data_IF_122062941351
#
_entry.id   IF_122062941351
#
_cell.length_a   1.000
_cell.length_b   1.000
_cell.length_c   1.000
_cell.angle_alpha   90.00
_cell.angle_beta   90.00
_cell.angle_gamma   90.00
#
_symmetry.space_group_name_H-M   'P 1'
#
loop_
_entity.id
_entity.type
_entity.pdbx_description
1 polymer ?
#
# COMPACT_ATOMS: atom_id res chain seq x y z
N UNK A 1 -6.74 1.34 -10.12
CA UNK A 1 -6.83 1.41 -8.89
C UNK A 1 -7.93 2.45 -8.69
N UNK A 2 -8.83 1.97 -7.71
CA UNK A 2 -9.99 3.03 -6.99
C UNK A 2 -10.14 4.00 -6.05
N UNK A 3 -8.62 3.94 -6.03
CA UNK A 3 -8.19 5.34 -4.70
C UNK A 3 -8.63 6.98 -5.63
N UNK A 4 -9.09 7.52 -5.08
CA UNK A 4 -9.42 8.76 -5.46
C UNK A 4 -7.98 10.20 -5.59
N UNK A 5 -7.20 9.42 -4.05
CA UNK A 5 -5.78 10.50 -3.86
C UNK A 5 -4.61 9.45 -3.01
N UNK A 6 -3.79 9.90 -3.49
CA UNK A 6 -2.38 9.13 -2.79
C UNK A 6 -1.97 10.35 -1.62
N UNK A 7 -1.82 9.77 -0.67
CA UNK A 7 -1.10 10.89 0.29
C UNK A 7 -0.04 10.84 1.26
N UNK A 8 1.42 11.35 0.77
CA UNK A 8 2.51 10.70 1.61
C UNK A 8 2.49 12.49 2.26
N UNK A 9 3.56 12.08 3.59
CA UNK A 9 4.39 13.07 4.27
C UNK A 9 5.29 13.90 3.26
N UNK A 10 5.94 14.85 3.48
CA UNK A 10 6.89 15.52 3.08
C UNK A 10 8.29 15.20 3.14
N UNK A 11 8.28 14.40 4.51
CA UNK A 11 9.57 13.68 4.32
C UNK A 11 9.90 12.55 3.41
N UNK A 12 8.73 11.68 3.29
CA UNK A 12 9.10 10.78 1.92
C UNK A 12 9.53 11.94 0.81
N UNK A 13 8.62 12.65 0.43
CA UNK A 13 8.95 13.12 -1.04
C UNK A 13 10.14 14.06 -0.77
N UNK A 14 10.77 14.38 0.43
CA UNK A 14 12.15 14.75 0.61
C UNK A 14 13.30 13.77 0.08
N UNK A 15 12.82 12.90 0.77
CA UNK A 15 13.92 11.49 0.66
C UNK A 15 14.02 10.40 -0.35
N UNK A 16 13.02 10.48 -1.10
CA UNK A 16 12.52 9.53 -2.45
C UNK A 16 12.19 10.13 -3.40
N UNK A 17 11.86 11.33 -3.44
CA UNK A 17 11.28 12.37 -4.93
C UNK A 17 10.68 11.42 -5.78
N UNK A 18 9.34 10.93 -4.96
CA UNK A 18 8.37 9.81 -5.79
C UNK A 18 7.83 10.58 -6.76
N UNK A 19 7.61 9.70 -7.84
CA UNK A 19 6.38 10.43 -9.17
C UNK A 19 4.70 10.54 -8.52
N UNK A 20 4.33 9.67 -7.80
CA UNK A 20 3.29 9.42 -7.09
C UNK A 20 2.05 9.09 -8.30
N UNK A 21 2.47 8.36 -9.39
CA UNK A 21 1.72 8.25 -10.51
C UNK A 21 1.56 6.70 -11.04
N UNK A 22 0.06 6.29 -10.93
CA UNK A 22 -0.32 5.01 -10.44
C UNK A 22 -0.04 4.07 -12.02
N UNK A 23 -0.37 4.34 -12.65
CA UNK A 23 0.06 4.28 -14.53
C UNK A 23 0.24 5.70 -15.15
N UNK A 24 1.83 6.05 -16.23
CA UNK A 24 1.79 6.94 -16.39
C UNK A 24 0.58 6.84 -18.00
N UNK A 25 0.22 7.92 -18.06
CA UNK A 25 -0.73 8.28 -18.90
C UNK A 25 -0.06 7.24 -20.71
N UNK A 26 -0.83 7.16 -21.57
CA UNK A 26 -0.35 6.59 -22.77
C UNK A 26 -0.06 8.22 -23.69
N UNK A 27 0.69 7.92 -24.63
CA UNK A 27 0.72 8.75 -25.60
C UNK A 27 -0.36 9.88 -26.16
N UNK A 28 -1.06 10.65 -25.48
CA UNK A 28 -2.21 11.74 -26.20
C UNK A 28 -3.41 10.95 -25.30
N UNK A 29 -3.00 10.60 -24.15
CA UNK A 29 -3.95 10.41 -22.91
C UNK A 29 -3.97 11.06 -21.51
N UNK A 30 -5.24 11.68 -21.36
CA UNK A 30 -5.05 12.67 -20.16
C UNK A 30 -4.73 11.52 -18.88
N UNK A 31 -4.27 12.35 -17.83
CA UNK A 31 -3.70 11.27 -16.22
C UNK A 31 -5.48 11.44 -15.88
N UNK A 32 -6.29 10.10 -15.58
CA UNK A 32 -7.04 9.52 -14.60
C UNK A 32 -6.76 9.08 -13.62
N UNK A 33 -5.48 9.44 -13.47
CA UNK A 33 -5.39 9.05 -11.74
C UNK A 33 -5.27 9.56 -10.62
N UNK A 34 -4.76 9.40 -9.21
CA UNK A 34 -5.61 9.69 -8.20
C UNK A 34 -4.93 10.95 -7.81
N UNK A 35 -5.03 11.72 -7.03
CA UNK A 35 -4.74 13.09 -6.82
C UNK A 35 -3.57 12.80 -6.10
N UNK A 36 -2.48 13.50 -6.46
CA UNK A 36 -1.41 13.66 -5.27
C UNK A 36 -1.56 14.38 -4.13
N UNK A 37 -1.15 14.07 -2.79
CA UNK A 37 -1.40 15.14 -1.54
C UNK A 37 -0.10 14.70 -0.84
N UNK A 38 0.30 16.00 -0.84
CA UNK A 38 1.83 16.48 0.29
C UNK A 38 1.39 16.60 1.68
N UNK A 39 1.55 15.61 2.22
CA UNK A 39 0.88 16.59 4.34
C UNK A 39 2.22 17.08 4.76
N UNK A 40 2.26 17.96 5.23
CA UNK A 40 3.37 18.59 6.15
C UNK A 40 3.77 19.78 5.97
N UNK A 41 4.46 20.59 6.99
CA UNK A 41 5.02 22.16 7.11
C UNK A 41 6.32 22.27 6.48
N UNK A 42 7.03 21.12 6.02
CA UNK A 42 8.33 21.23 5.10
C UNK A 42 8.51 21.89 4.11
N UNK A 43 9.13 22.80 3.98
CA UNK A 43 9.49 23.50 2.56
C UNK A 43 9.75 22.48 1.81
N UNK A 44 9.48 22.27 0.20
CA UNK A 44 9.90 21.64 -0.90
C UNK A 44 10.28 22.20 -1.88
N UNK A 45 11.38 21.87 -2.52
CA UNK A 45 11.89 22.28 -3.77
C UNK A 45 11.21 21.74 -5.26
N UNK A 46 10.51 23.23 -5.39
CA UNK A 46 9.80 22.61 -7.06
C UNK A 46 10.02 21.72 -8.27
N UNK A 47 11.61 21.57 -7.85
CA UNK A 47 11.68 20.45 -8.72
C UNK A 47 11.83 19.29 -8.93
N UNK A 48 11.21 18.77 -7.92
CA UNK A 48 10.78 17.63 -6.64
C UNK A 48 9.60 16.73 -8.22
N UNK A 49 9.83 15.73 -8.47
CA UNK A 49 8.89 15.16 -9.13
C UNK A 49 7.36 15.24 -8.76
N UNK A 50 7.06 15.21 -7.56
CA UNK A 50 5.55 15.55 -7.28
C UNK A 50 4.91 16.65 -7.92
N UNK A 51 5.56 17.75 -8.30
CA UNK A 51 5.19 18.96 -8.79
C UNK A 51 5.58 19.01 -10.61
N UNK A 52 5.62 17.80 -11.17
CA UNK A 52 5.73 18.23 -12.44
C UNK A 52 4.12 18.11 -13.23
N UNK A 53 3.68 18.46 -14.59
CA UNK A 53 2.46 18.74 -15.18
C UNK A 53 1.99 17.04 -15.41
N UNK A 54 2.41 16.20 -14.63
CA UNK A 54 1.69 14.69 -15.75
C UNK A 54 0.41 14.67 -14.32
N UNK A 55 0.45 15.18 -13.04
CA UNK A 55 -0.53 14.57 -12.31
C UNK A 55 -0.89 15.97 -11.74
N UNK A 56 -2.48 16.12 -11.34
CA UNK A 56 -2.26 17.09 -10.18
C UNK A 56 -2.02 16.81 -9.25
N UNK A 57 -1.13 18.28 -8.18
CA UNK A 57 -0.97 17.74 -6.68
C UNK A 57 -1.46 19.01 -5.87
N UNK A 58 -1.98 18.54 -4.79
CA UNK A 58 -2.25 18.99 -3.43
C UNK A 58 -1.21 19.16 -2.41
N UNK A 59 -0.87 20.57 -1.93
CA UNK A 59 -0.08 20.62 -0.86
C UNK A 59 -0.70 20.85 0.56
N UNK A 60 -0.29 20.18 1.65
CA UNK A 60 -1.24 20.65 3.01
C UNK A 60 -0.35 20.73 4.53
N UNK A 61 -0.34 22.35 4.66
CA UNK A 61 0.83 22.53 5.16
C UNK A 61 0.16 22.51 6.67
N UNK A 62 0.05 20.64 7.05
CA UNK A 62 -0.78 20.78 8.26
C UNK A 62 -0.11 18.97 8.83
N UNK A 63 -0.39 18.80 10.18
CA UNK A 63 -0.24 17.36 10.74
C UNK A 63 -1.10 16.74 11.09
N UNK A 64 -2.88 17.30 10.81
CA UNK A 64 -3.83 16.58 11.75
C UNK A 64 -4.09 15.74 10.41
N UNK A 65 -4.38 14.69 10.61
CA UNK A 65 -4.74 13.48 9.46
C UNK A 65 -6.80 13.92 9.37
N UNK A 66 -7.30 14.50 10.39
CA UNK A 66 -8.81 14.58 10.09
C UNK A 66 -8.90 15.66 9.48
N UNK A 67 -8.31 16.50 9.26
CA UNK A 67 -8.20 17.84 8.33
C UNK A 67 -8.17 17.20 6.89
N UNK A 68 -6.99 16.53 6.97
CA UNK A 68 -6.64 16.23 5.42
C UNK A 68 -7.56 15.44 4.78
N UNK A 69 -8.48 14.20 5.43
CA UNK A 69 -9.81 14.01 5.19
C UNK A 69 -10.83 15.01 4.82
N UNK A 70 -10.95 15.44 5.82
CA UNK A 70 -12.19 16.37 5.44
C UNK A 70 -11.96 17.41 4.00
N UNK A 71 -10.66 17.78 3.72
CA UNK A 71 -10.26 18.36 2.54
C UNK A 71 -10.34 17.25 1.30
N UNK A 72 -10.22 16.57 1.51
CA UNK A 72 -10.59 15.47 0.36
C UNK A 72 -11.82 14.81 -0.01
N UNK A 73 -12.75 14.99 1.61
CA UNK A 73 -13.81 14.54 1.36
C UNK A 73 -14.98 15.44 0.81
N UNK A 74 -14.31 16.89 0.79
CA UNK A 74 -15.14 17.80 0.24
C UNK A 74 -14.84 18.11 -1.69
N UNK A 75 -13.64 17.53 -1.50
CA UNK A 75 -13.71 17.28 -2.97
C UNK A 75 -14.19 16.00 -4.20
N UNK A 76 -15.32 15.29 -2.83
CA UNK A 76 -15.52 13.77 -3.68
C UNK A 76 -14.70 12.71 -3.42
N UNK A 77 -13.46 12.96 -2.70
CA UNK A 77 -12.42 11.56 -2.64
C UNK A 77 -13.27 10.82 -1.48
N UNK A 78 -13.31 9.97 -1.67
CA UNK A 78 -13.77 8.90 -0.51
C UNK A 78 -13.08 7.97 -0.27
N UNK A 79 -11.80 7.06 -1.17
CA UNK A 79 -10.47 6.21 -1.12
C UNK A 79 -9.49 6.76 -0.83
N UNK A 80 -8.64 6.93 -0.01
CA UNK A 80 -7.45 7.47 -0.14
C UNK A 80 -6.04 6.31 0.39
N UNK A 81 -5.20 6.08 -0.37
CA UNK A 81 -4.38 5.47 -0.51
C UNK A 81 -3.07 6.74 0.56
N UNK A 82 -2.84 5.62 1.77
CA UNK A 82 -1.48 6.46 2.50
C UNK A 82 -0.29 5.47 2.11
N UNK A 83 0.52 6.29 1.31
CA UNK A 83 2.04 5.70 1.23
C UNK A 83 3.12 6.15 1.95
N UNK A 84 2.49 6.85 3.31
CA UNK A 84 3.45 7.84 4.34
C UNK A 84 4.84 7.07 4.54
N UNK A 85 5.68 7.74 5.26
CA UNK A 85 6.46 6.97 6.02
C UNK A 85 6.22 6.86 7.46
N UNK A 86 6.58 6.24 8.17
CA UNK A 86 6.44 5.68 9.44
C UNK A 86 5.51 6.74 10.50
N UNK A 87 6.07 8.20 10.51
CA UNK A 87 5.37 8.92 10.84
C UNK A 87 3.95 9.26 10.97
N UNK A 88 3.87 9.47 9.83
CA UNK A 88 2.38 10.02 8.60
C UNK A 88 1.74 8.70 9.19
N UNK A 89 1.73 7.33 8.70
CA UNK A 89 1.45 6.22 9.33
C UNK A 89 1.13 5.86 10.57
N UNK A 90 1.81 6.72 11.69
CA UNK A 90 1.49 6.38 12.69
C UNK A 90 0.38 7.95 13.31
N UNK A 91 0.47 8.44 12.69
CA UNK A 91 -0.38 9.57 12.72
C UNK A 91 -1.92 9.38 12.87
N UNK A 92 -2.30 8.71 11.79
CA UNK A 92 -3.70 8.25 11.04
C UNK A 92 -3.73 7.24 11.78
N UNK A 93 -3.27 6.12 12.67
CA UNK A 93 -3.67 5.25 13.97
C UNK A 93 -3.45 5.56 14.54
N UNK A 94 -3.07 6.54 15.14
CA UNK A 94 -2.96 7.34 16.42
C UNK A 94 -4.75 7.97 16.93
N UNK A 95 -5.37 8.39 15.79
CA UNK A 95 -6.37 9.18 16.04
C UNK A 95 -7.32 7.90 15.01
N UNK A 96 -7.61 6.82 14.88
CA UNK A 96 -8.37 5.70 14.30
C UNK A 96 -8.88 6.55 12.94
N UNK A 97 -7.95 6.65 12.12
CA UNK A 97 -8.61 6.90 10.60
C UNK A 97 -8.17 5.79 9.94
N UNK A 98 -7.55 4.66 9.94
CA UNK A 98 -7.36 3.63 9.00
C UNK A 98 -8.03 2.66 9.14
N UNK A 99 -8.72 2.54 8.02
CA UNK A 99 -9.85 1.07 7.44
C UNK A 99 -8.96 0.21 7.30
N UNK A 100 -7.96 -0.05 6.48
CA UNK A 100 -7.26 -1.00 5.80
C UNK A 100 -5.78 -0.83 5.94
N UNK A 101 -5.05 -2.25 6.52
CA UNK A 101 -3.60 -1.88 5.72
C UNK A 101 -3.38 -3.31 4.93
N UNK A 102 -2.63 -2.74 3.89
CA UNK A 102 -1.99 -3.19 2.91
C UNK A 102 -0.51 -3.60 3.25
N UNK A 103 -0.07 -4.71 3.44
CA UNK A 103 1.74 -4.58 3.74
C UNK A 103 1.85 -6.39 2.86
N UNK A 104 3.22 -5.66 2.55
CA UNK A 104 4.13 -6.56 1.81
C UNK A 104 5.25 -7.14 2.41
N UNK A 105 5.45 -8.24 2.91
CA UNK A 105 6.03 -9.05 3.61
C UNK A 105 7.40 -10.02 2.57
N UNK A 106 8.03 -9.53 2.75
CA UNK A 106 9.46 -10.13 2.04
C UNK A 106 10.11 -11.50 2.66
N UNK A 107 10.47 -12.23 2.23
CA UNK A 107 11.32 -13.25 3.30
C UNK A 107 12.68 -13.03 3.08
N UNK A 108 13.05 -11.56 3.68
CA UNK A 108 14.54 -11.13 3.58
C UNK A 108 14.44 -10.15 5.76
N UNK A 109 15.40 -10.74 6.10
CA UNK A 109 15.61 -10.58 7.37
C UNK A 109 16.84 -9.51 7.43
N UNK A 110 16.19 -7.80 7.88
CA UNK A 110 17.05 -6.90 7.80
C UNK A 110 18.33 -6.69 8.81
N UNK A 111 17.65 -7.08 10.24
CA UNK A 111 18.20 -6.87 11.66
C UNK A 111 18.42 -5.71 11.90
N UNK A 112 18.23 -4.65 11.34
CA UNK A 112 17.46 -3.37 11.80
C UNK A 112 17.43 -2.15 10.58
N UNK A 113 16.39 -1.30 10.77
CA UNK A 113 16.13 -0.68 9.59
C UNK A 113 14.76 0.75 10.36
N UNK A 114 13.85 1.48 9.14
CA UNK A 114 13.13 2.18 9.54
C UNK A 114 11.64 1.19 9.55
N UNK A 115 10.93 1.48 10.48
CA UNK A 115 9.46 0.85 10.69
C UNK A 115 8.72 1.12 10.24
N UNK A 116 7.53 -0.09 9.25
CA UNK A 116 6.77 0.38 8.95
C UNK A 116 5.58 1.31 9.58
N UNK A 117 5.63 1.01 10.81
CA UNK A 117 4.56 2.27 11.46
C UNK A 117 5.89 2.87 12.85
N UNK A 118 5.48 4.05 12.53
CA UNK A 118 6.25 4.70 13.70
C UNK A 118 5.19 4.57 15.28
N UNK A 119 5.85 5.34 16.30
CA UNK A 119 5.50 5.28 17.67
C UNK A 119 3.80 6.26 17.26
N UNK A 120 2.53 5.71 17.82
CA UNK A 120 1.21 6.17 18.01
C UNK A 120 0.55 6.40 19.24
N UNK A 121 1.82 5.79 20.23
CA UNK A 121 1.07 5.66 21.60
C UNK A 121 0.57 5.23 22.44
N UNK A 122 0.44 3.45 21.48
CA UNK A 122 0.59 2.49 21.94
C UNK A 122 1.65 1.88 22.57
N UNK A 123 1.22 1.76 23.50
CA UNK A 123 2.54 0.82 24.65
C UNK A 123 2.23 -0.75 25.14
N UNK A 124 0.90 -0.87 25.09
CA UNK A 124 0.56 -2.48 25.79
C UNK A 124 -0.42 -2.80 24.77
N UNK A 125 -0.69 -4.14 24.27
CA UNK A 125 -1.44 -4.93 23.79
C UNK A 125 -2.72 -4.39 23.29
N UNK A 126 -3.79 -4.29 25.15
CA UNK A 126 -4.61 -3.18 24.92
C UNK A 126 -4.95 -2.24 24.23
N UNK A 127 -4.07 -1.59 24.12
CA UNK A 127 -3.97 0.12 23.22
C UNK A 127 -3.55 -0.26 21.44
N UNK A 128 -2.88 -1.57 21.46
CA UNK A 128 -2.93 -1.96 20.40
C UNK A 128 -4.38 -1.57 19.31
N UNK A 129 -3.67 -1.13 18.28
CA UNK A 129 -5.18 -1.21 17.03
C UNK A 129 -5.65 -2.56 16.75
N UNK A 130 -6.32 -3.03 16.48
CA UNK A 130 -6.63 -4.40 16.18
C UNK A 130 -7.78 -4.55 14.43
N UNK A 131 -7.36 -5.03 13.78
CA UNK A 131 -8.16 -5.84 12.65
C UNK A 131 -8.64 -6.89 12.57
N UNK A 132 -9.84 -6.82 12.07
CA UNK A 132 -10.58 -8.14 12.43
C UNK A 132 -10.87 -9.17 11.44
N UNK A 133 -10.27 -9.00 10.07
CA UNK A 133 -10.19 -9.31 8.82
C UNK A 133 -9.05 -9.78 8.34
N UNK A 134 -8.52 -11.05 8.25
CA UNK A 134 -7.29 -11.29 7.46
C UNK A 134 -7.24 -11.54 6.51
N UNK A 135 -6.56 -11.30 5.00
CA UNK A 135 -6.11 -12.35 3.93
C UNK A 135 -4.81 -12.19 3.59
N UNK A 136 -4.57 -12.97 3.10
CA UNK A 136 -3.08 -12.75 2.67
C UNK A 136 -3.12 -13.76 1.32
N UNK A 137 -1.93 -13.48 0.74
CA UNK A 137 -1.91 -13.43 -0.74
C UNK A 137 -0.50 -13.57 -0.74
N UNK A 138 0.49 -14.93 -1.69
CA UNK A 138 1.71 -14.54 -2.38
C UNK A 138 1.73 -13.98 -3.86
N UNK A 139 2.23 -12.93 -3.67
CA UNK A 139 2.80 -12.09 -5.12
C UNK A 139 4.10 -11.97 -5.35
N UNK A 140 4.89 -13.13 -6.38
CA UNK A 140 5.91 -13.43 -6.53
C UNK A 140 6.66 -14.27 -5.05
N UNK A 141 7.69 -13.74 -4.52
CA UNK A 141 8.50 -14.21 -3.78
C UNK A 141 7.23 -13.82 -2.38
N UNK A 142 7.05 -12.21 -2.47
CA UNK A 142 6.52 -11.67 -1.24
C UNK A 142 5.10 -12.14 -0.59
N UNK A 143 4.69 -11.93 0.44
CA UNK A 143 3.58 -11.98 1.07
C UNK A 143 2.42 -11.06 1.09
N UNK A 144 1.31 -10.90 0.58
CA UNK A 144 0.62 -9.55 0.68
C UNK A 144 -0.38 -9.70 1.93
N UNK A 145 -0.57 -9.19 3.03
CA UNK A 145 -1.40 -9.01 4.30
C UNK A 145 -2.49 -7.99 3.80
N UNK A 146 -3.67 -8.59 3.46
CA UNK A 146 -4.34 -7.04 3.63
C UNK A 146 -5.12 -7.66 5.07
N UNK A 147 -5.23 -6.75 5.81
CA UNK A 147 -6.13 -6.23 7.42
C UNK A 147 -6.96 -4.99 7.41
N UNK A 148 -8.24 -5.61 7.60
CA UNK A 148 -9.48 -4.51 7.54
C UNK A 148 -9.94 -4.72 9.13
N UNK A 149 -10.87 -3.15 9.27
CA UNK A 149 -11.06 -2.64 10.41
C UNK A 149 -12.28 -3.28 10.81
N UNK A 150 -13.21 -2.32 9.50
CA UNK A 150 -14.16 -2.96 9.27
C UNK A 150 -14.85 -3.94 8.56
N UNK A 151 -16.40 -4.78 8.53
CA UNK A 151 -16.63 -5.63 7.83
C UNK A 151 -17.81 -5.07 6.91
N UNK A 152 -17.45 -4.54 5.99
CA UNK A 152 -18.51 -3.89 5.54
C UNK A 152 -19.72 -4.61 4.82
N UNK A 153 -20.89 -4.64 4.74
CA UNK A 153 -21.63 -5.66 4.07
C UNK A 153 -21.75 -6.10 3.26
N UNK A 154 -21.44 -5.33 1.88
CA UNK A 154 -20.76 -5.30 0.58
C UNK A 154 -19.22 -5.87 0.24
N UNK A 155 -18.79 -5.69 1.03
CA UNK A 155 -17.40 -7.15 1.23
C UNK A 155 -17.66 -8.57 1.31
N UNK A 156 -19.06 -8.72 2.14
CA UNK A 156 -19.57 -9.64 2.46
C UNK A 156 -20.25 -10.30 1.14
N UNK A 157 -20.68 -9.76 0.90
CA UNK A 157 -21.21 -9.97 -0.29
C UNK A 157 -20.81 -10.39 -1.95
N UNK A 158 -19.49 -9.73 -2.14
CA UNK A 158 -18.88 -9.68 -3.19
C UNK A 158 -17.78 -11.21 -2.61
N UNK A 159 -17.54 -11.08 -1.38
CA UNK A 159 -16.98 -12.59 -1.32
C UNK A 159 -17.06 -14.09 -1.66
N UNK A 160 -18.67 -14.10 -1.33
CA UNK A 160 -19.50 -15.28 -1.55
C UNK A 160 -18.82 -15.79 -2.98
N UNK A 161 -19.22 -15.07 -3.70
CA UNK A 161 -18.92 -15.39 -5.66
C UNK A 161 -17.50 -15.58 -5.32
N UNK A 162 -16.20 -14.83 -4.81
CA UNK A 162 -14.61 -15.42 -4.96
C UNK A 162 -14.45 -16.54 -4.33
N UNK A 163 -15.04 -17.03 -2.83
CA UNK A 163 -14.81 -18.16 -2.45
C UNK A 163 -15.61 -19.36 -3.04
N UNK A 164 -16.95 -18.90 -3.89
CA UNK A 164 -17.39 -20.39 -4.74
C UNK A 164 -16.66 -20.55 -5.92
N UNK A 165 -16.17 -19.76 -6.53
CA UNK A 165 -15.03 -19.93 -7.56
C UNK A 165 -13.28 -21.01 -7.00
N UNK A 166 -13.23 -20.21 -6.28
CA UNK A 166 -11.90 -20.89 -5.19
C UNK A 166 -12.48 -22.50 -4.99
N UNK A 167 -12.96 -22.74 -4.24
CA UNK A 167 -13.65 -24.31 -3.94
C UNK A 167 -13.60 -25.07 -5.15
N UNK A 168 -14.20 -24.73 -6.18
CA UNK A 168 -14.64 -25.37 -7.14
C UNK A 168 -13.30 -25.81 -8.20
N UNK A 169 -12.17 -25.19 -8.10
CA UNK A 169 -10.59 -24.94 -8.55
C UNK A 169 -9.70 -25.75 -8.20
N UNK A 170 -10.12 -25.97 -6.56
CA UNK A 170 -8.88 -27.03 -5.99
C UNK A 170 -9.64 -28.81 -5.91
N UNK A 171 -10.74 -29.14 -6.39
CA UNK A 171 -11.49 -30.09 -5.93
C UNK A 171 -10.62 -31.36 -7.32
N UNK A 172 -9.81 -30.25 -8.48
CA UNK A 172 -9.49 -31.45 -9.77
C UNK A 172 -8.30 -31.77 -10.17
N UNK A 173 -7.73 -31.33 -8.94
CA UNK A 173 -6.61 -32.27 -9.43
C UNK A 173 -6.07 -33.47 -8.60
N UNK A 174 -5.98 -34.59 -9.52
CA UNK A 174 -5.39 -35.56 -9.38
C UNK A 174 -3.80 -35.76 -8.59
N UNK A 175 -4.09 -37.13 -7.91
CA UNK A 175 -2.59 -37.87 -7.56
C UNK A 175 -1.97 -38.18 -8.50
N UNK A 176 -1.47 -38.02 -9.26
CA UNK A 176 -0.08 -38.18 -9.93
C UNK A 176 0.84 -38.30 -9.49
N UNK A 177 1.38 -39.45 -9.40
CA UNK A 177 2.86 -40.08 -8.50
C UNK A 177 4.58 -39.58 -8.85
N UNK A 178 4.46 -39.52 -7.58
CA UNK A 178 5.92 -39.03 -7.69
C UNK A 178 7.13 -40.41 -7.61
N UNK A 179 7.91 -40.85 -8.83
CA UNK A 179 8.98 -40.96 -8.97
C UNK A 179 9.86 -40.34 -10.22
N UNK A 180 10.84 -39.64 -9.92
CA UNK A 180 11.99 -39.80 -10.52
C UNK A 180 12.93 -38.62 -10.49
N UNK A 181 13.94 -39.00 -9.57
CA UNK A 181 14.74 -38.38 -9.54
C UNK A 181 16.30 -37.97 -10.71
N UNK A 182 16.27 -37.21 -11.44
CA UNK A 182 17.16 -36.84 -12.37
C UNK A 182 17.84 -35.52 -12.00
N UNK A 183 19.35 -35.93 -11.49
CA UNK A 183 20.45 -34.83 -11.31
C UNK A 183 20.68 -34.16 -12.81
N UNK A 184 21.19 -33.11 -13.04
CA UNK A 184 21.64 -32.36 -13.29
C UNK A 184 22.05 -30.90 -13.25
N UNK A 185 23.45 -30.67 -13.02
CA UNK A 185 23.94 -29.73 -13.05
C UNK A 185 24.48 -29.16 -14.22
N UNK A 186 23.94 -27.95 -13.84
CA UNK A 186 25.05 -26.91 -14.70
C UNK A 186 24.99 -25.28 -14.50
N UNK A 187 25.97 -24.52 -14.26
CA UNK A 187 26.20 -23.21 -13.57
C UNK A 187 25.82 -22.32 -14.56
N UNK A 188 25.41 -21.18 -14.04
CA UNK A 188 24.79 -19.62 -14.58
C UNK A 188 25.48 -18.57 -14.24
N UNK A 189 26.38 -17.92 -13.97
CA UNK A 189 26.53 -16.46 -13.18
C UNK A 189 25.63 -15.51 -14.41
N UNK A 190 24.67 -14.47 -13.39
CA UNK A 190 24.24 -13.43 -13.83
C UNK A 190 23.93 -12.46 -13.06
N UNK A 191 24.60 -11.52 -13.09
CA UNK A 191 24.48 -10.04 -11.51
C UNK A 191 23.61 -9.38 -12.44
N UNK A 192 22.65 -9.06 -12.41
CA UNK A 192 21.98 -7.73 -12.78
C UNK A 192 21.00 -7.08 -11.51
N UNK A 193 21.46 -5.83 -10.84
CA UNK A 193 21.17 -4.78 -10.21
C UNK A 193 20.57 -3.85 -11.23
N UNK A 194 19.15 -3.65 -10.53
CA UNK A 194 18.44 -2.11 -10.93
C UNK A 194 17.79 -2.19 -9.52
N UNK A 195 17.98 -0.75 -9.51
CA UNK A 195 17.80 0.39 -7.54
C UNK A 195 16.13 0.23 -8.29
#
# INVERSE_FOLDING_TARGET
TDYGAIVVGTGTVLADDPHLIGRAPGAGQEYDGPLRVVVGTRELPSELKVFDDVAPTLVMPTHDPAAVLAVLHDRGIHRVLLEGGPTLAAAFLAVDLVDEVDAYVTPVLLGAGKPAVGPFGAMTLAQARRFHRLRSSDVGSDVQIIATRRVEPWMTAARRVEDRDWATRTSGQDHGNIHDLGNTRRRGTGVHRNC
#
